data_IF_570071487174
#
_entry.id   IF_570071487174
#
_cell.length_a   1.000
_cell.length_b   1.000
_cell.length_c   1.000
_cell.angle_alpha   90.00
_cell.angle_beta   90.00
_cell.angle_gamma   90.00
#
_symmetry.space_group_name_H-M   'P 1'
#
loop_
_entity.id
_entity.type
_entity.pdbx_description
1 polymer ?
#
# COMPACT_ATOMS: atom_id res chain seq x y z
N UNK A 1 14.16 18.66 -1.97
CA UNK A 1 15.48 18.00 -2.18
C UNK A 1 15.58 16.27 -2.02
N UNK A 2 14.22 16.01 -0.89
CA UNK A 2 14.48 14.56 -1.47
C UNK A 2 13.69 13.50 -2.58
N UNK A 3 12.81 14.55 -2.86
CA UNK A 3 11.92 14.03 -4.53
C UNK A 3 13.08 14.21 -5.60
N UNK A 4 13.81 14.70 -5.40
CA UNK A 4 14.95 14.96 -6.58
C UNK A 4 16.21 14.59 -6.20
N UNK A 5 16.73 13.72 -5.11
CA UNK A 5 17.65 12.88 -5.00
C UNK A 5 16.84 11.33 -5.53
N UNK A 6 15.43 10.93 -5.32
CA UNK A 6 14.78 9.89 -5.39
C UNK A 6 14.95 10.26 -6.81
N UNK A 7 14.17 10.50 -7.70
CA UNK A 7 14.13 10.83 -8.62
C UNK A 7 15.82 10.66 -10.10
N UNK A 8 16.51 10.89 -9.17
CA UNK A 8 17.71 11.48 -9.87
C UNK A 8 18.80 9.18 -9.89
N UNK A 9 18.17 9.27 -8.92
CA UNK A 9 18.85 7.29 -8.38
C UNK A 9 17.68 6.99 -9.20
N UNK A 10 16.53 6.65 -8.88
CA UNK A 10 15.49 6.20 -10.48
C UNK A 10 15.96 6.17 -11.43
N UNK A 11 16.49 7.54 -12.12
CA UNK A 11 16.85 7.74 -14.00
C UNK A 11 18.50 7.12 -13.88
N UNK A 12 19.26 7.06 -12.80
CA UNK A 12 20.74 6.49 -12.89
C UNK A 12 20.27 4.87 -12.77
N UNK A 13 19.31 4.21 -12.42
CA UNK A 13 19.35 2.86 -12.06
C UNK A 13 18.61 2.08 -13.38
N UNK A 14 17.70 3.27 -13.97
CA UNK A 14 17.27 3.23 -15.26
C UNK A 14 18.20 2.81 -16.38
N UNK A 15 18.86 3.58 -16.23
CA UNK A 15 20.24 3.87 -17.37
C UNK A 15 21.16 2.64 -17.13
N UNK A 16 21.04 2.35 -15.99
CA UNK A 16 22.30 0.82 -15.24
C UNK A 16 21.40 -0.01 -15.88
N UNK A 17 20.39 -0.10 -16.28
CA UNK A 17 19.25 -1.33 -16.09
C UNK A 17 20.01 -2.24 -17.42
N UNK A 18 20.49 -3.73 -17.29
CA UNK A 18 20.99 -4.35 -18.61
C UNK A 18 20.26 -4.47 -19.44
N UNK A 19 20.37 -4.41 -20.32
CA UNK A 19 19.46 -4.64 -21.72
C UNK A 19 19.23 -2.87 -22.48
N UNK A 20 19.53 -1.75 -22.10
CA UNK A 20 18.97 -0.63 -22.53
C UNK A 20 17.77 -0.22 -23.20
N UNK A 21 17.11 0.91 -23.49
CA UNK A 21 16.31 1.43 -23.73
C UNK A 21 15.96 0.99 -25.31
N UNK A 22 17.05 0.95 -26.12
CA UNK A 22 16.96 0.58 -27.53
C UNK A 22 17.04 -0.91 -27.87
N UNK A 23 17.61 -1.80 -26.67
CA UNK A 23 17.17 -2.67 -26.90
C UNK A 23 16.15 -4.04 -26.61
N UNK A 24 15.46 -3.32 -25.62
CA UNK A 24 14.08 -3.20 -25.57
C UNK A 24 13.19 -2.57 -26.58
N UNK A 25 13.11 -1.45 -26.84
CA UNK A 25 12.22 -1.08 -28.00
C UNK A 25 12.66 -2.44 -29.39
N UNK A 26 13.56 -2.52 -29.57
CA UNK A 26 13.98 -4.01 -31.13
C UNK A 26 13.66 -4.58 -30.77
N UNK A 27 13.63 -5.23 -29.17
CA UNK A 27 13.80 -6.70 -29.30
C UNK A 27 12.28 -7.09 -28.71
N UNK A 28 11.42 -6.35 -29.26
CA UNK A 28 9.69 -6.64 -28.39
C UNK A 28 9.26 -7.94 -28.93
N UNK A 29 10.08 -8.38 -29.73
CA UNK A 29 8.84 -9.32 -30.38
C UNK A 29 10.11 -10.87 -29.98
N UNK A 30 10.89 -10.63 -29.54
CA UNK A 30 12.27 -11.40 -29.27
C UNK A 30 12.67 -12.53 -30.18
N UNK A 31 12.11 -12.09 -31.06
CA UNK A 31 13.00 -12.92 -32.14
C UNK A 31 13.96 -13.00 -32.54
N UNK A 32 15.20 -11.94 -32.66
CA UNK A 32 16.21 -11.57 -33.34
C UNK A 32 17.07 -10.62 -32.56
N UNK A 33 18.30 -10.82 -32.30
CA UNK A 33 19.34 -10.04 -31.56
C UNK A 33 19.74 -8.86 -32.56
N UNK A 34 18.96 -7.53 -32.58
CA UNK A 34 19.32 -6.27 -33.26
C UNK A 34 20.96 -6.61 -33.88
N UNK A 35 20.74 -5.79 -34.80
CA UNK A 35 22.50 -5.74 -35.39
C UNK A 35 23.16 -4.05 -34.75
N UNK A 36 24.14 -4.03 -34.17
CA UNK A 36 24.81 -3.05 -34.21
C UNK A 36 24.76 -1.81 -34.51
N UNK A 37 24.32 -1.61 -35.80
CA UNK A 37 23.93 -0.06 -36.57
C UNK A 37 22.51 -0.29 -36.18
N UNK A 38 21.80 -1.20 -36.29
CA UNK A 38 20.22 -0.80 -35.48
C UNK A 38 20.16 0.49 -34.22
N UNK A 39 20.94 -0.84 -33.25
CA UNK A 39 21.26 -0.07 -31.92
C UNK A 39 21.74 1.06 -31.83
N UNK A 40 22.46 1.75 -32.89
CA UNK A 40 23.17 2.56 -32.54
C UNK A 40 22.21 3.84 -33.45
N UNK A 41 21.35 3.17 -34.41
CA UNK A 41 20.39 4.42 -35.08
C UNK A 41 19.22 4.69 -34.30
N UNK A 42 18.87 3.18 -33.19
CA UNK A 42 18.10 3.63 -32.35
C UNK A 42 18.20 4.53 -30.94
N UNK A 43 19.85 4.54 -30.45
CA UNK A 43 20.18 5.02 -29.48
C UNK A 43 20.28 6.63 -29.74
N UNK A 44 20.69 7.35 -31.01
CA UNK A 44 20.23 8.21 -31.45
C UNK A 44 19.07 8.99 -31.59
N UNK A 45 17.93 7.86 -31.98
CA UNK A 45 16.73 8.37 -31.73
C UNK A 45 15.86 8.64 -30.62
N UNK A 46 16.37 7.99 -29.89
CA UNK A 46 16.00 7.58 -28.51
C UNK A 46 16.63 9.13 -27.98
N UNK A 47 17.79 9.68 -28.29
CA UNK A 47 18.55 10.69 -27.54
C UNK A 47 19.52 10.11 -26.97
N UNK A 48 20.00 8.77 -26.73
CA UNK A 48 20.75 8.36 -25.26
C UNK A 48 22.31 8.52 -25.81
N UNK A 49 22.45 8.91 -26.69
CA UNK A 49 24.18 9.11 -26.89
C UNK A 49 24.41 10.74 -26.08
N UNK A 50 23.22 11.62 -25.52
CA UNK A 50 23.92 12.52 -24.71
C UNK A 50 24.71 12.37 -23.90
N UNK A 51 25.08 13.44 -22.59
CA UNK A 51 25.56 12.68 -21.85
C UNK A 51 24.12 13.19 -20.18
N UNK A 52 24.96 12.17 -19.43
CA UNK A 52 22.94 11.70 -18.46
C UNK A 52 22.45 12.99 -17.79
N UNK A 53 23.64 14.14 -17.49
CA UNK A 53 23.51 15.17 -16.85
C UNK A 53 21.95 16.02 -18.00
N UNK A 54 22.19 15.99 -19.44
CA UNK A 54 21.54 16.57 -20.00
C UNK A 54 20.22 16.06 -20.33
N UNK A 55 20.37 14.72 -20.49
CA UNK A 55 19.18 13.75 -20.40
C UNK A 55 18.23 13.59 -19.30
N UNK A 56 18.90 14.00 -18.15
CA UNK A 56 17.90 14.08 -16.59
C UNK A 56 17.58 15.36 -16.29
N UNK A 57 17.98 16.29 -17.04
CA UNK A 57 18.11 18.01 -17.21
C UNK A 57 16.80 18.02 -18.26
N UNK A 58 16.58 17.25 -19.60
CA UNK A 58 15.40 17.27 -20.14
C UNK A 58 14.30 16.30 -19.89
N UNK A 59 14.65 15.26 -19.34
CA UNK A 59 13.31 14.68 -18.62
C UNK A 59 12.74 15.49 -17.64
N UNK A 60 13.56 15.79 -16.55
CA UNK A 60 12.85 16.63 -15.72
C UNK A 60 12.40 17.78 -15.60
N UNK A 61 12.77 18.61 -17.15
CA UNK A 61 11.76 19.56 -17.83
C UNK A 61 10.58 18.96 -17.89
N UNK A 62 10.12 17.82 -18.85
CA UNK A 62 9.18 17.41 -19.37
C UNK A 62 8.34 17.04 -18.35
N UNK A 63 8.82 16.40 -17.04
CA UNK A 63 8.08 16.33 -16.02
C UNK A 63 7.13 17.20 -14.99
N UNK A 64 8.03 18.67 -15.36
CA UNK A 64 7.62 19.57 -14.66
C UNK A 64 6.58 20.44 -15.64
N UNK A 65 6.39 20.00 -16.92
CA UNK A 65 5.48 20.53 -17.97
C UNK A 65 4.44 19.16 -18.21
N UNK A 66 4.29 17.95 -17.16
CA UNK A 66 3.22 16.67 -16.99
C UNK A 66 3.97 15.67 -18.39
N UNK A 67 4.74 16.27 -19.00
CA UNK A 67 5.33 15.20 -19.82
C UNK A 67 5.90 14.01 -19.27
N UNK A 68 5.41 12.65 -19.17
CA UNK A 68 5.90 11.76 -18.21
C UNK A 68 7.05 10.86 -19.64
N UNK A 69 6.63 11.29 -20.78
CA UNK A 69 7.44 10.32 -21.63
C UNK A 69 6.73 9.12 -22.24
N UNK A 70 7.11 8.38 -22.93
CA UNK A 70 6.06 6.89 -23.00
C UNK A 70 7.26 5.74 -22.60
N UNK A 71 6.59 4.77 -22.58
CA UNK A 71 7.12 3.23 -21.96
C UNK A 71 7.74 2.79 -23.30
N UNK A 72 9.05 2.78 -22.85
CA UNK A 72 10.08 1.56 -23.92
C UNK A 72 9.71 0.43 -24.07
N UNK A 73 8.63 -0.42 -23.44
CA UNK A 73 8.49 -1.41 -23.27
C UNK A 73 7.25 -1.71 -24.34
N UNK A 74 5.99 -0.58 -23.78
CA UNK A 74 4.54 -0.75 -24.21
C UNK A 74 4.34 0.41 -25.44
N UNK A 75 5.07 1.62 -25.79
CA UNK A 75 5.21 2.51 -26.52
C UNK A 75 4.04 3.65 -25.79
N UNK A 76 3.59 3.44 -25.24
CA UNK A 76 2.45 3.92 -24.22
C UNK A 76 2.68 5.04 -23.38
N UNK A 77 2.06 6.19 -23.81
CA UNK A 77 2.22 7.18 -22.88
C UNK A 77 1.93 7.22 -21.46
N UNK A 78 3.07 7.36 -20.49
CA UNK A 78 3.07 7.13 -19.14
C UNK A 78 2.13 7.63 -18.32
N UNK A 79 1.67 8.57 -18.34
CA UNK A 79 0.75 10.18 -17.72
C UNK A 79 -0.06 8.98 -17.97
N UNK A 80 -0.82 8.82 -19.01
CA UNK A 80 -2.74 8.19 -19.97
C UNK A 80 -2.30 6.34 -18.71
N UNK A 81 -1.26 5.76 -18.43
CA UNK A 81 -1.32 4.51 -18.26
C UNK A 81 -1.36 4.99 -16.55
N UNK A 82 -0.19 5.93 -16.07
CA UNK A 82 -0.79 6.43 -14.26
C UNK A 82 -2.11 6.35 -14.02
N UNK A 83 -3.12 7.56 -15.07
CA UNK A 83 -4.37 8.19 -15.02
C UNK A 83 -5.04 7.18 -15.47
N UNK A 84 -5.19 6.02 -15.74
CA UNK A 84 -5.94 4.74 -15.92
C UNK A 84 -5.67 3.95 -14.35
N UNK A 85 -4.36 3.94 -14.10
CA UNK A 85 -4.23 2.50 -13.09
C UNK A 85 -4.47 2.89 -11.59
N UNK A 86 -4.14 4.48 -11.44
CA UNK A 86 -4.64 5.25 -10.15
C UNK A 86 -5.62 5.21 -9.39
N UNK A 87 -6.77 5.56 -10.20
CA UNK A 87 -7.64 5.16 -9.34
C UNK A 87 -8.50 4.18 -8.97
N UNK A 88 -7.92 2.85 -9.80
CA UNK A 88 -8.27 1.29 -8.90
C UNK A 88 -7.39 1.02 -8.00
N UNK A 89 -6.16 1.74 -8.01
CA UNK A 89 -5.11 1.38 -7.04
C UNK A 89 -5.45 2.27 -5.41
N UNK A 90 -5.79 3.08 -6.05
CA UNK A 90 -6.65 4.39 -5.04
C UNK A 90 -7.80 3.44 -3.79
N UNK A 91 -9.28 3.26 -5.05
CA UNK A 91 -10.04 2.80 -4.16
C UNK A 91 -9.81 1.48 -3.63
N UNK A 92 -9.09 0.37 -4.06
CA UNK A 92 -8.22 -0.53 -3.52
C UNK A 92 -7.71 -0.18 -1.71
N UNK A 93 -6.78 0.86 -2.00
CA UNK A 93 -6.00 1.09 -0.63
C UNK A 93 -6.89 1.98 0.41
N UNK A 94 -8.06 2.63 -0.52
CA UNK A 94 -8.52 2.71 0.49
C UNK A 94 -9.49 2.00 1.54
N UNK A 95 -10.43 1.07 0.48
CA UNK A 95 -10.93 0.21 0.94
C UNK A 95 -10.16 -0.71 2.26
N UNK A 96 -8.67 -0.76 1.56
CA UNK A 96 -8.19 -2.15 2.94
C UNK A 96 -7.91 -1.27 4.08
N UNK A 97 -7.35 0.47 3.99
CA UNK A 97 -7.68 1.31 4.98
C UNK A 97 -8.43 1.11 5.95
N UNK A 98 -10.02 1.06 5.35
CA UNK A 98 -11.03 1.17 5.98
C UNK A 98 -11.06 -0.12 6.66
N UNK A 99 -11.20 -1.31 6.60
CA UNK A 99 -11.34 -2.88 7.10
C UNK A 99 -10.15 -3.09 7.34
N UNK A 100 -9.12 -2.16 7.70
CA UNK A 100 -8.06 -2.69 8.70
C UNK A 100 -7.81 -1.80 9.83
N UNK A 101 -8.61 -0.16 9.73
CA UNK A 101 -8.95 0.66 10.58
C UNK A 101 -10.11 0.29 11.25
N UNK A 102 -11.02 0.55 10.55
CA UNK A 102 -12.45 0.00 11.47
C UNK A 102 -12.46 -1.88 12.62
N UNK A 103 -11.70 -2.76 11.67
CA UNK A 103 -11.67 -4.13 12.25
C UNK A 103 -10.39 -4.15 13.66
N UNK A 104 -9.31 -3.45 13.48
CA UNK A 104 -8.23 -3.30 14.10
C UNK A 104 -8.58 -2.18 15.28
N UNK A 105 -9.65 -1.19 15.30
CA UNK A 105 -9.62 -0.01 16.37
C UNK A 105 -11.06 -0.80 16.85
N UNK A 106 -12.01 -1.50 16.11
CA UNK A 106 -13.16 -2.56 16.92
C UNK A 106 -12.40 -3.30 17.65
N UNK A 107 -11.95 -4.13 17.42
CA UNK A 107 -11.31 -5.19 18.23
C UNK A 107 -10.48 -5.24 19.22
N UNK A 108 -9.48 -4.02 19.31
CA UNK A 108 -8.50 -3.84 19.80
C UNK A 108 -8.86 -3.03 21.18
N UNK A 109 -10.03 -1.81 21.28
CA UNK A 109 -11.25 -1.43 21.88
C UNK A 109 -11.66 -2.40 22.87
N UNK A 110 -12.08 -3.56 21.88
CA UNK A 110 -12.71 -4.69 22.91
C UNK A 110 -11.79 -5.28 23.79
N UNK A 111 -10.58 -5.38 23.69
CA UNK A 111 -9.61 -6.06 23.90
C UNK A 111 -8.88 -5.07 25.52
N UNK A 112 -8.89 -4.15 24.85
CA UNK A 112 -8.72 -2.90 26.12
C UNK A 112 -9.66 -2.87 27.29
N UNK A 113 -10.68 -2.93 26.84
CA UNK A 113 -11.81 -2.70 28.00
C UNK A 113 -12.16 -4.06 28.52
N UNK A 114 -11.87 -5.46 28.16
CA UNK A 114 -11.66 -6.40 28.92
C UNK A 114 -10.08 -7.65 28.48
N UNK A 115 -9.72 -5.94 29.57
CA UNK A 115 -8.05 -7.12 29.31
C UNK A 115 -8.01 -8.25 30.07
N UNK A 116 -6.93 -9.09 30.11
CA UNK A 116 -7.18 -10.27 30.52
C UNK A 116 -7.88 -11.52 30.62
N UNK A 117 -9.58 -11.24 29.90
CA UNK A 117 -10.34 -12.24 29.72
C UNK A 117 -9.38 -13.40 28.69
N UNK A 118 -10.32 -14.39 28.35
CA UNK A 118 -10.67 -15.06 27.25
C UNK A 118 -10.27 -14.89 26.12
N UNK A 119 -11.24 -13.56 25.70
CA UNK A 119 -11.15 -12.94 24.09
C UNK A 119 -10.23 -11.92 24.14
N UNK A 120 -9.69 -11.47 25.00
CA UNK A 120 -8.41 -10.53 24.98
C UNK A 120 -7.10 -11.69 24.49
N UNK A 121 -7.26 -12.93 25.12
CA UNK A 121 -6.09 -13.88 25.28
C UNK A 121 -6.09 -14.29 23.71
N UNK A 122 -7.36 -14.66 23.12
CA UNK A 122 -7.69 -15.15 21.98
C UNK A 122 -7.14 -14.13 20.80
N UNK A 123 -7.87 -12.83 20.87
CA UNK A 123 -7.43 -12.21 19.83
C UNK A 123 -5.79 -11.68 19.67
N UNK A 124 -5.74 -11.56 20.87
CA UNK A 124 -3.86 -11.59 20.70
C UNK A 124 -2.97 -12.51 19.87
N UNK A 125 -3.95 -14.00 20.28
CA UNK A 125 -2.91 -14.77 19.79
C UNK A 125 -3.35 -14.99 18.02
N UNK A 126 -4.26 -14.77 17.70
CA UNK A 126 -5.07 -14.27 16.47
C UNK A 126 -4.10 -13.20 15.65
N UNK A 127 -3.83 -12.19 16.63
CA UNK A 127 -3.30 -11.49 15.70
C UNK A 127 -1.88 -11.58 15.73
N UNK A 128 -0.79 -12.74 16.63
CA UNK A 128 0.37 -13.43 16.12
C UNK A 128 0.32 -14.00 14.66
N UNK A 129 -0.92 -15.45 14.84
CA UNK A 129 -1.60 -15.91 14.01
C UNK A 129 -1.10 -14.98 12.24
N UNK A 130 -2.18 -14.17 12.42
CA UNK A 130 -2.11 -12.98 11.20
C UNK A 130 -1.11 -12.35 10.94
N UNK A 131 0.09 -11.90 11.41
CA UNK A 131 1.28 -11.23 11.35
C UNK A 131 2.19 -12.63 10.51
N UNK A 132 1.71 -13.79 11.20
CA UNK A 132 3.16 -14.88 10.61
C UNK A 132 2.46 -15.19 9.24
N UNK A 133 1.58 -14.89 8.94
CA UNK A 133 1.03 -15.58 7.67
C UNK A 133 1.33 -14.53 6.33
N UNK A 134 2.08 -14.98 5.50
CA UNK A 134 2.77 -14.27 4.23
C UNK A 134 1.47 -14.22 3.27
N UNK A 135 1.14 -12.81 2.93
CA UNK A 135 0.14 -12.29 2.08
C UNK A 135 -0.01 -12.97 0.79
N UNK A 136 0.54 -13.19 0.40
CA UNK A 136 0.48 -14.19 -0.84
C UNK A 136 -0.17 -15.38 -0.89
N UNK A 137 0.22 -16.08 0.12
CA UNK A 137 -0.19 -17.21 0.84
C UNK A 137 -2.06 -17.20 1.16
N UNK A 138 -1.79 -16.29 2.15
CA UNK A 138 -3.75 -16.00 2.21
C UNK A 138 -4.09 -15.55 0.95
N UNK A 139 -3.63 -14.79 -0.14
CA UNK A 139 -4.40 -14.79 -1.16
C UNK A 139 -4.67 -16.11 -2.09
N UNK A 140 -4.12 -16.36 -1.92
CA UNK A 140 -4.27 -18.05 -2.70
C UNK A 140 -5.31 -18.60 -2.28
N UNK A 141 -5.39 -19.10 -0.76
CA UNK A 141 -6.36 -19.76 0.08
C UNK A 141 -7.41 -19.61 0.07
N UNK A 142 -8.19 -17.70 -0.12
CA UNK A 142 -8.90 -17.02 -0.07
C UNK A 142 -9.50 -17.16 -1.41
N UNK A 143 -8.89 -17.40 -2.74
CA UNK A 143 -9.23 -17.16 -3.67
C UNK A 143 -9.79 -18.65 -4.18
N UNK A 144 -9.05 -19.59 -3.59
CA UNK A 144 -9.51 -21.24 -3.40
C UNK A 144 -10.49 -21.14 -2.91
N UNK A 145 -11.11 -20.70 -1.82
CA UNK A 145 -12.32 -21.53 -0.88
C UNK A 145 -13.23 -19.87 -1.56
N UNK A 146 -13.23 -18.90 -1.44
CA UNK A 146 -14.45 -17.87 -2.61
C UNK A 146 -14.50 -18.02 -3.58
N UNK A 147 -13.83 -17.62 -4.47
CA UNK A 147 -13.88 -17.99 -5.88
C UNK A 147 -13.99 -18.66 -6.42
N UNK A 148 -12.81 -20.27 -6.27
CA UNK A 148 -13.55 -21.44 -6.82
C UNK A 148 -14.22 -22.31 -6.46
N UNK A 149 -14.33 -22.35 -4.96
CA UNK A 149 -15.19 -23.53 -4.10
C UNK A 149 -16.55 -23.02 -4.05
N UNK A 150 -16.56 -21.77 -3.24
CA UNK A 150 -17.99 -20.98 -2.80
C UNK A 150 -18.95 -20.28 -4.35
N UNK A 151 -17.75 -19.68 -5.36
CA UNK A 151 -18.00 -18.85 -6.22
C UNK A 151 -18.95 -17.56 -5.95
N UNK A 152 -18.63 -17.02 -4.57
CA UNK A 152 -19.11 -15.87 -4.20
C UNK A 152 -18.30 -14.58 -4.70
N UNK A 153 -17.17 -14.65 -4.91
CA UNK A 153 -16.58 -13.53 -5.52
C UNK A 153 -15.31 -14.02 -6.35
N UNK A 154 -15.25 -12.97 -7.06
CA UNK A 154 -14.90 -13.30 -8.42
C UNK A 154 -13.16 -13.32 -8.27
N UNK A 155 -12.18 -14.45 -9.17
CA UNK A 155 -10.91 -14.22 -8.71
C UNK A 155 -9.98 -12.90 -9.62
N UNK A 156 -10.85 -12.21 -10.45
CA UNK A 156 -9.85 -11.18 -11.20
C UNK A 156 -11.17 -10.16 -11.88
N UNK A 157 -10.49 -8.74 -11.97
CA UNK A 157 -11.41 -8.07 -12.31
C UNK A 157 -11.64 -6.65 -12.20
N UNK A 158 -12.25 -5.72 -12.66
CA UNK A 158 -12.66 -4.59 -12.32
C UNK A 158 -13.73 -4.00 -12.38
N UNK A 159 -14.49 -2.80 -12.07
CA UNK A 159 -15.69 -2.54 -12.15
C UNK A 159 -16.82 -2.24 -11.09
N UNK A 160 -16.62 -3.70 -10.07
CA UNK A 160 -17.48 -3.96 -9.17
C UNK A 160 -16.76 -3.77 -8.11
N UNK A 161 -17.27 -3.80 -6.77
CA UNK A 161 -17.09 -3.82 -5.50
C UNK A 161 -16.51 -5.13 -5.11
N UNK A 162 -17.09 -6.15 -6.15
CA UNK A 162 -17.29 -7.69 -5.60
C UNK A 162 -15.64 -8.30 -5.83
N UNK A 163 -15.18 -7.15 -6.74
CA UNK A 163 -13.60 -7.41 -7.06
C UNK A 163 -12.16 -6.47 -6.17
N UNK A 164 -12.71 -6.34 -5.56
CA UNK A 164 -11.62 -5.27 -4.40
C UNK A 164 -12.20 -6.03 -3.41
N UNK A 165 -12.65 -6.75 -3.41
CA UNK A 165 -13.21 -7.29 -1.57
C UNK A 165 -12.04 -8.57 -1.57
N UNK A 166 -11.67 -9.52 -1.87
CA UNK A 166 -10.28 -10.13 -1.63
C UNK A 166 -9.32 -9.53 -1.78
N UNK A 167 -8.87 -8.51 -2.72
CA UNK A 167 -7.52 -8.46 -1.97
C UNK A 167 -7.31 -7.10 -1.29
N UNK A 168 -8.56 -6.46 -0.81
CA UNK A 168 -8.01 -5.30 0.01
C UNK A 168 -8.22 -6.52 1.33
N UNK A 169 -8.95 -7.25 1.68
CA UNK A 169 -8.91 -7.76 2.81
C UNK A 169 -7.65 -8.47 3.13
N UNK A 170 -6.76 -9.26 2.11
CA UNK A 170 -5.37 -9.43 2.26
C UNK A 170 -4.52 -8.41 2.44
N UNK A 171 -4.73 -7.56 1.79
CA UNK A 171 -3.75 -6.11 2.01
C UNK A 171 -4.07 -5.37 3.55
N UNK A 172 -5.40 -5.58 3.98
CA UNK A 172 -5.87 -5.27 5.34
C UNK A 172 -5.37 -6.28 6.50
N UNK A 173 -4.98 -7.47 5.98
CA UNK A 173 -5.11 -8.35 7.50
C UNK A 173 -4.42 -8.40 8.19
N UNK A 174 -2.90 -7.97 7.75
CA UNK A 174 -1.74 -7.74 8.56
C UNK A 174 -1.57 -6.40 9.76
N UNK A 175 -2.23 -5.47 8.41
CA UNK A 175 -2.56 -4.29 9.24
C UNK A 175 -3.62 -4.04 10.29
N UNK A 176 -4.13 -4.88 10.18
CA UNK A 176 -5.68 -4.89 10.97
C UNK A 176 -4.90 -5.72 12.14
N UNK A 177 -4.35 -6.51 12.15
CA UNK A 177 -4.07 -7.59 13.55
C UNK A 177 -2.66 -5.92 14.37
N UNK A 178 -2.00 -5.15 13.47
CA UNK A 178 -1.33 -4.37 13.90
C UNK A 178 -1.25 -3.26 14.49
N UNK A 179 -3.07 -2.50 13.57
CA UNK A 179 -4.14 -1.72 13.98
C UNK A 179 -3.92 -2.01 15.63
N UNK A 180 -5.17 -3.30 15.57
CA UNK A 180 -5.44 -3.92 16.69
C UNK A 180 -5.14 -3.39 18.02
N UNK A 181 -3.18 -4.18 17.90
CA UNK A 181 -2.58 -4.08 19.16
C UNK A 181 -2.21 -2.61 19.56
N UNK A 182 -2.23 -1.77 19.02
CA UNK A 182 -1.66 -0.82 18.91
C UNK A 182 -2.74 0.20 19.32
N UNK A 183 -4.39 0.18 18.94
CA UNK A 183 -5.13 0.45 19.55
C UNK A 183 -5.65 0.03 20.76
N UNK A 184 -5.44 -1.16 21.35
CA UNK A 184 -5.17 -1.96 22.78
C UNK A 184 -4.14 -1.41 23.58
N UNK A 185 -3.13 -1.36 23.05
CA UNK A 185 -1.91 -0.49 24.30
C UNK A 185 -2.21 0.53 23.96
N UNK A 186 -2.98 1.60 23.34
CA UNK A 186 -2.94 3.05 23.70
C UNK A 186 -4.10 3.04 24.49
N UNK A 187 -5.31 2.59 24.39
CA UNK A 187 -6.16 2.53 25.28
C UNK A 187 -6.06 2.24 26.81
N UNK A 188 -4.91 1.22 26.79
CA UNK A 188 -4.63 0.92 28.04
C UNK A 188 -3.44 1.78 28.93
N UNK A 189 -2.77 2.42 28.04
CA UNK A 189 -2.08 3.98 28.30
C UNK A 189 -3.49 5.36 29.09
N UNK A 190 -3.56 4.79 28.32
CA UNK A 190 -5.22 5.97 28.72
C UNK A 190 -6.24 6.08 29.94
N UNK A 191 -6.16 4.19 29.96
CA UNK A 191 -6.99 3.82 31.23
C UNK A 191 -6.31 4.36 32.79
N UNK A 192 -4.55 4.66 32.42
CA UNK A 192 -3.91 4.83 33.63
C UNK A 192 -3.03 6.21 33.31
N UNK A 193 -3.86 6.98 32.90
CA UNK A 193 -3.93 8.78 32.65
C UNK A 193 -5.00 9.51 34.10
N UNK A 194 -4.20 10.02 34.77
CA UNK A 194 -4.84 11.14 35.91
C UNK A 194 -6.33 11.72 35.15
N UNK A 195 -6.48 12.46 34.39
CA UNK A 195 -7.93 12.29 33.76
C UNK A 195 -9.16 11.78 33.75
N UNK A 196 -8.60 10.52 33.47
CA UNK A 196 -9.41 9.34 33.44
C UNK A 196 -10.21 8.85 34.62
N UNK A 197 -8.88 8.74 35.44
CA UNK A 197 -9.19 7.84 36.89
C UNK A 197 -10.23 9.01 37.66
N UNK A 198 -10.31 10.72 37.50
CA UNK A 198 -10.58 11.27 37.92
C UNK A 198 -12.35 11.81 37.54
N UNK A 199 -12.43 11.11 36.09
CA UNK A 199 -13.65 10.99 35.36
C UNK A 199 -14.06 10.02 36.05
N UNK A 200 -13.48 8.53 35.97
CA UNK A 200 -13.99 6.91 36.65
C UNK A 200 -14.72 7.73 38.07
N UNK A 201 -13.83 8.34 39.19
CA UNK A 201 -14.52 8.45 40.45
C UNK A 201 -15.42 9.86 40.19
N UNK A 202 -16.06 10.26 39.61
CA UNK A 202 -16.91 11.52 38.91
C UNK A 202 -18.16 10.55 38.60
N UNK A 203 -18.28 9.18 38.46
CA UNK A 203 -19.45 8.06 38.51
C UNK A 203 -19.77 8.40 36.91
N UNK A 204 -18.94 9.08 36.17
CA UNK A 204 -18.95 8.69 34.47
C UNK A 204 -19.05 7.21 34.46
N UNK A 205 -20.25 6.75 33.09
CA UNK A 205 -20.35 5.14 32.71
C UNK A 205 -18.85 4.79 32.31
N UNK A 206 -19.02 3.75 31.80
CA UNK A 206 -18.03 3.08 31.29
C UNK A 206 -17.64 3.42 29.73
N UNK A 207 -19.35 2.96 29.21
CA UNK A 207 -19.35 3.40 27.40
C UNK A 207 -18.57 4.65 27.35
N UNK A 208 -19.28 6.16 28.07
CA UNK A 208 -18.76 7.37 28.07
C UNK A 208 -17.41 7.88 28.36
N UNK A 209 -16.46 7.06 29.61
CA UNK A 209 -15.30 7.07 29.78
C UNK A 209 -14.22 6.56 28.38
N UNK A 210 -15.09 5.01 27.90
CA UNK A 210 -14.24 4.66 26.42
C UNK A 210 -14.29 6.22 26.08
N UNK A 211 -15.58 6.43 25.17
CA UNK A 211 -15.98 7.05 23.57
C UNK A 211 -15.62 8.67 23.85
N UNK A 212 -15.50 8.92 25.06
CA UNK A 212 -15.46 10.52 25.01
C UNK A 212 -14.15 11.37 25.99
N UNK A 213 -13.73 10.11 26.65
CA UNK A 213 -12.23 10.21 27.07
C UNK A 213 -11.17 9.68 26.97
N UNK A 214 -10.89 8.42 26.64
CA UNK A 214 -10.10 7.28 26.44
C UNK A 214 -9.89 7.44 24.78
N UNK A 215 -11.03 7.25 23.94
CA UNK A 215 -10.64 6.65 22.61
C UNK A 215 -10.12 8.01 21.78
N UNK A 216 -10.38 9.06 21.94
CA UNK A 216 -10.06 10.48 21.62
C UNK A 216 -8.84 10.61 21.59
N UNK A 217 -8.22 10.34 22.32
CA UNK A 217 -6.50 10.54 22.90
C UNK A 217 -6.17 9.38 22.00
N UNK A 218 -6.23 8.12 22.53
CA UNK A 218 -5.96 6.44 21.79
C UNK A 218 -5.71 6.88 20.36
N UNK A 219 -6.36 7.20 20.29
CA UNK A 219 -7.04 7.34 18.29
C UNK A 219 -5.82 7.90 17.46
N UNK A 220 -5.47 8.96 18.13
CA UNK A 220 -4.36 9.46 17.51
C UNK A 220 -3.05 9.32 16.94
N UNK A 221 -2.17 7.79 17.74
CA UNK A 221 -0.84 7.37 17.06
C UNK A 221 -1.68 6.09 16.32
N UNK A 222 -2.87 5.58 16.02
CA UNK A 222 -3.34 4.71 15.03
C UNK A 222 -3.35 5.04 13.93
N UNK A 223 -3.95 6.66 14.07
CA UNK A 223 -4.31 7.52 12.86
C UNK A 223 -2.87 7.87 12.06
N UNK A 224 -1.52 8.02 12.59
CA UNK A 224 -0.33 7.91 12.32
C UNK A 224 -0.17 7.07 11.56
N UNK A 225 -0.09 5.62 11.77
CA UNK A 225 -0.28 4.45 12.17
C UNK A 225 -0.99 4.02 10.80
N UNK A 226 -2.24 4.00 10.38
CA UNK A 226 -2.85 3.96 9.35
C UNK A 226 -2.51 5.27 7.81
N UNK A 227 -1.75 6.19 8.51
CA UNK A 227 -1.00 7.25 7.02
C UNK A 227 0.18 6.52 6.69
N UNK A 228 0.87 5.72 7.37
CA UNK A 228 2.07 5.37 7.23
C UNK A 228 1.87 4.04 5.99
N UNK A 229 0.88 3.56 6.86
CA UNK A 229 0.55 2.12 5.52
C UNK A 229 -0.21 2.74 4.30
N UNK A 230 -1.25 3.30 4.69
CA UNK A 230 -1.58 4.03 3.39
C UNK A 230 -0.32 4.29 2.07
N UNK A 231 0.33 5.07 2.36
CA UNK A 231 1.85 5.44 1.60
C UNK A 231 2.43 3.90 1.48
N UNK A 232 2.28 2.88 2.25
CA UNK A 232 3.14 1.68 2.09
C UNK A 232 2.18 0.82 1.20
N UNK A 233 0.83 0.90 1.09
CA UNK A 233 0.26 0.04 -0.21
C UNK A 233 0.10 0.83 -1.65
N UNK A 234 0.22 2.58 -1.77
CA UNK A 234 0.75 3.03 -2.74
C UNK A 234 1.62 2.80 -3.26
N UNK A 235 2.59 2.52 -2.80
CA UNK A 235 4.14 2.00 -3.50
C UNK A 235 4.34 0.71 -3.64
N UNK A 236 3.51 -0.33 -3.22
CA UNK A 236 3.59 -2.04 -2.84
C UNK A 236 2.79 -2.00 -3.80
N UNK A 237 1.57 -1.21 -4.23
CA UNK A 237 0.56 -1.90 -5.34
C UNK A 237 1.22 -2.00 -6.81
N UNK A 238 2.46 -1.53 -6.70
CA UNK A 238 3.02 -1.74 -7.87
C UNK A 238 3.85 -3.15 -8.19
N UNK A 239 3.81 -3.66 -7.10
CA UNK A 239 4.54 -4.67 -7.40
C UNK A 239 3.35 -5.97 -7.39
#
# INVERSE_FOLDING_TARGET
PVLLGISLLAFILGVLSPGGPAEFVLNQDGLYAPSEEQLEAMREELGLNKPLWLRYGLWLMGVLQGDLGSSYITGRDIAAEIAQRLPVTLELAVLALLMAGVGGIFFGSICAVYRGSFFDNFVKNLTNIMLSIPGFWLALILILIFSEQLRWLPTSGTGSLKYFLLPAFVLAFATMATVCRFMRGALLTEFGRQYFLVAKVRGINKFNLLTRYALPNAIIPVIALLGNYFASVLGGSVI
#
